data_IF_643607487963
#
_entry.id   IF_643607487963
#
_cell.length_a   1.000
_cell.length_b   1.000
_cell.length_c   1.000
_cell.angle_alpha   90.00
_cell.angle_beta   90.00
_cell.angle_gamma   90.00
#
_symmetry.space_group_name_H-M   'P 1'
#
loop_
_entity.id
_entity.type
_entity.pdbx_description
1 polymer ?
#
# COMPACT_ATOMS: atom_id res chain seq x y z
N UNK A 1 19.49 -4.49 -24.67
CA UNK A 1 18.59 -3.54 -25.03
C UNK A 1 17.43 -3.14 -23.65
N UNK A 2 17.81 -1.70 -23.78
CA UNK A 2 17.32 -1.25 -22.79
C UNK A 2 16.15 -0.99 -22.70
N UNK A 3 14.72 -1.61 -22.27
CA UNK A 3 13.35 -1.51 -22.11
C UNK A 3 13.01 -0.61 -21.40
N UNK A 4 12.10 0.90 -22.32
CA UNK A 4 12.05 2.13 -21.50
C UNK A 4 10.83 1.93 -20.72
N UNK A 5 10.92 3.08 -19.57
CA UNK A 5 9.89 3.36 -18.32
C UNK A 5 8.62 3.15 -18.82
N UNK A 6 8.08 4.05 -20.02
CA UNK A 6 7.18 3.70 -20.95
C UNK A 6 6.07 2.07 -20.84
N UNK A 7 6.65 1.39 -21.25
CA UNK A 7 6.14 0.01 -20.70
C UNK A 7 4.65 0.15 -19.43
N UNK A 8 5.49 -0.09 -18.62
CA UNK A 8 4.89 -0.51 -17.02
C UNK A 8 4.04 1.13 -16.94
N UNK A 9 4.19 2.47 -17.30
CA UNK A 9 3.89 3.66 -17.02
C UNK A 9 2.56 3.29 -18.11
N UNK A 10 2.67 3.43 -19.55
CA UNK A 10 1.01 2.97 -20.44
C UNK A 10 0.40 2.23 -19.91
N UNK A 11 0.85 0.94 -19.62
CA UNK A 11 0.21 -0.30 -18.99
C UNK A 11 -1.02 0.40 -17.53
N UNK A 12 0.06 0.96 -16.50
CA UNK A 12 -0.80 1.02 -15.40
C UNK A 12 -1.70 2.72 -15.63
N UNK A 13 -1.25 3.37 -16.44
CA UNK A 13 -2.36 4.78 -17.11
C UNK A 13 -3.67 3.85 -17.83
N UNK A 14 -3.33 3.04 -18.91
CA UNK A 14 -4.12 2.40 -19.46
C UNK A 14 -5.41 1.20 -18.59
N UNK A 15 -4.52 0.60 -17.46
CA UNK A 15 -5.15 -0.19 -16.62
C UNK A 15 -6.29 0.66 -16.00
N UNK A 16 -5.93 1.58 -15.51
CA UNK A 16 -6.68 2.90 -14.46
C UNK A 16 -7.79 3.78 -15.25
N UNK A 17 -7.44 3.60 -16.56
CA UNK A 17 -8.67 4.15 -17.63
C UNK A 17 -10.00 2.93 -17.49
N UNK A 18 -9.75 1.64 -17.36
CA UNK A 18 -10.61 0.80 -17.47
C UNK A 18 -11.08 0.27 -16.58
N UNK A 19 -10.27 0.34 -15.42
CA UNK A 19 -11.14 -0.07 -13.83
C UNK A 19 -12.62 0.44 -14.07
N UNK A 20 -13.46 -0.14 -13.04
CA UNK A 20 -14.78 0.78 -12.47
C UNK A 20 -14.57 1.72 -11.73
N UNK A 21 -15.37 2.93 -11.74
CA UNK A 21 -14.72 3.86 -11.10
C UNK A 21 -13.70 4.72 -11.40
N UNK A 22 -13.70 5.62 -11.12
CA UNK A 22 -12.35 6.39 -11.39
C UNK A 22 -11.30 6.43 -10.05
N UNK A 23 -10.67 6.19 -11.42
CA UNK A 23 -8.85 6.26 -10.93
C UNK A 23 -7.74 6.81 -11.68
N UNK A 24 -6.72 7.21 -10.99
CA UNK A 24 -6.07 7.67 -11.36
C UNK A 24 -4.42 6.08 -11.30
N UNK A 25 -3.53 7.07 -12.51
CA UNK A 25 -2.32 6.39 -12.18
C UNK A 25 -0.88 7.08 -11.93
N UNK A 26 0.19 6.86 -10.46
CA UNK A 26 1.13 7.07 -10.68
C UNK A 26 2.08 5.96 -10.69
N UNK A 27 3.31 6.71 -11.91
CA UNK A 27 4.47 6.17 -11.90
C UNK A 27 5.60 6.44 -11.13
N UNK A 28 6.29 5.43 -10.51
CA UNK A 28 7.24 5.49 -9.42
C UNK A 28 8.75 4.94 -10.60
N UNK A 29 9.92 5.71 -10.70
CA UNK A 29 10.72 4.85 -10.74
C UNK A 29 11.83 5.07 -10.15
N UNK A 30 12.69 4.06 -9.69
CA UNK A 30 13.71 3.65 -8.24
C UNK A 30 15.33 3.64 -8.86
N UNK A 31 15.54 5.01 -8.27
CA UNK A 31 16.91 5.27 -8.72
C UNK A 31 17.88 4.44 -7.46
N UNK A 32 17.44 4.01 -6.43
CA UNK A 32 18.11 2.97 -5.54
C UNK A 32 17.22 1.61 -5.59
N UNK A 33 18.20 0.61 -5.00
CA UNK A 33 17.45 -0.27 -4.44
C UNK A 33 16.15 -0.08 -3.36
N UNK A 34 16.65 0.78 -2.50
CA UNK A 34 15.61 1.15 -0.92
C UNK A 34 14.13 2.01 -1.18
N UNK A 35 14.44 2.61 -2.81
CA UNK A 35 13.17 3.31 -3.25
C UNK A 35 11.95 2.15 -3.42
N UNK A 36 12.16 0.96 -3.54
CA UNK A 36 11.19 0.31 -4.08
C UNK A 36 9.95 -0.04 -2.53
N UNK A 37 10.87 0.05 -1.60
CA UNK A 37 10.48 -0.51 -0.31
C UNK A 37 9.01 0.19 0.13
N UNK A 38 9.06 1.39 -0.63
CA UNK A 38 8.34 2.92 0.14
C UNK A 38 6.73 1.99 0.08
N UNK A 39 6.76 1.47 -1.33
CA UNK A 39 5.61 1.42 -1.37
C UNK A 39 5.36 -0.44 -1.46
N UNK A 40 6.57 -0.94 -2.06
CA UNK A 40 6.18 -2.45 -1.57
C UNK A 40 6.20 -2.88 0.09
N UNK A 41 6.36 -2.40 1.00
CA UNK A 41 6.03 -2.33 2.52
C UNK A 41 5.03 -2.09 3.11
N UNK A 42 3.43 -1.52 2.34
CA UNK A 42 2.50 -1.31 2.23
C UNK A 42 1.38 -2.61 1.27
N UNK A 43 2.43 -3.48 0.35
CA UNK A 43 1.69 -4.66 -0.03
C UNK A 43 0.97 -5.41 0.93
N UNK A 44 -0.56 -5.61 0.94
CA UNK A 44 -1.60 -6.20 1.36
C UNK A 44 -1.83 -7.82 1.57
N UNK A 45 -0.50 -8.27 1.62
CA UNK A 45 -0.30 -9.74 0.74
C UNK A 45 0.67 -10.22 1.19
N UNK A 46 0.77 -11.54 1.69
CA UNK A 46 2.06 -11.87 2.04
C UNK A 46 2.77 -13.18 0.82
N UNK A 47 1.61 -13.22 0.06
CA UNK A 47 1.98 -13.85 -1.02
C UNK A 47 2.78 -13.53 -2.46
N UNK A 48 2.54 -14.19 -3.22
CA UNK A 48 3.35 -13.99 -4.92
C UNK A 48 3.83 -12.77 -4.71
N UNK A 49 2.90 -11.76 -4.94
CA UNK A 49 3.95 -10.21 -4.95
C UNK A 49 4.66 -9.44 -3.81
N UNK A 50 4.32 -9.86 -2.34
CA UNK A 50 5.38 -9.59 -1.59
C UNK A 50 6.74 -10.43 -1.85
N UNK A 51 6.78 -11.62 -2.27
CA UNK A 51 7.91 -12.29 -2.33
C UNK A 51 8.34 -11.78 -3.79
N UNK A 52 7.76 -11.33 -4.97
CA UNK A 52 8.38 -11.04 -5.90
C UNK A 52 9.09 -9.19 -5.76
N UNK A 53 8.60 -8.32 -4.84
CA UNK A 53 9.13 -7.04 -4.25
C UNK A 53 10.53 -7.06 -3.20
N UNK A 54 10.52 -8.67 -2.32
CA UNK A 54 11.46 -8.72 -1.79
C UNK A 54 12.76 -9.02 -1.96
N UNK A 55 12.44 -10.18 -3.37
CA UNK A 55 13.45 -11.00 -3.87
C UNK A 55 14.36 -10.98 -5.10
N UNK A 56 13.66 -9.47 -5.66
CA UNK A 56 13.91 -9.06 -6.94
C UNK A 56 14.02 -7.05 -6.61
N UNK A 57 15.15 -6.72 -7.48
CA UNK A 57 15.42 -5.05 -7.26
C UNK A 57 14.44 -4.62 -8.66
N UNK A 58 13.48 -3.93 -8.37
CA UNK A 58 12.36 -3.63 -9.08
C UNK A 58 12.64 -1.91 -9.33
N UNK A 59 12.76 -1.97 -10.72
CA UNK A 59 13.02 -0.27 -11.20
C UNK A 59 12.40 0.76 -11.20
N UNK A 60 10.92 0.13 -11.26
CA UNK A 60 10.16 0.72 -11.29
C UNK A 60 8.89 0.36 -10.77
N UNK A 61 7.87 0.82 -10.32
CA UNK A 61 6.38 0.42 -10.01
C UNK A 61 5.53 1.43 -10.23
N UNK A 62 4.18 1.13 -10.11
CA UNK A 62 3.14 2.11 -10.15
C UNK A 62 1.69 1.78 -9.12
N UNK A 63 1.27 3.53 -8.67
CA UNK A 63 0.58 3.07 -7.66
C UNK A 63 -1.07 3.52 -8.49
N UNK A 64 -2.15 2.36 -8.26
CA UNK A 64 -3.43 3.00 -8.80
C UNK A 64 -3.88 3.35 -7.83
N UNK A 65 -4.61 4.77 -7.67
CA UNK A 65 -5.83 5.48 -6.61
C UNK A 65 -7.26 5.51 -7.05
N UNK A 66 -8.09 4.62 -6.58
CA UNK A 66 -9.28 4.90 -6.49
C UNK A 66 -10.32 5.75 -5.79
N UNK A 67 -11.56 5.90 -6.12
CA UNK A 67 -12.05 7.13 -5.58
C UNK A 67 -12.14 6.92 -4.27
N UNK A 68 -12.50 6.04 -3.63
CA UNK A 68 -13.18 5.12 -2.52
C UNK A 68 -11.92 4.99 -1.33
N UNK A 69 -10.97 5.27 -1.84
CA UNK A 69 -9.39 4.89 -0.49
C UNK A 69 -8.67 3.55 -0.99
N UNK A 70 -9.06 3.00 -2.52
CA UNK A 70 -8.67 1.74 -2.65
C UNK A 70 -6.98 2.11 -3.22
N UNK A 71 -6.34 1.21 -3.00
CA UNK A 71 -5.39 1.53 -3.60
C UNK A 71 -4.54 0.14 -4.21
N UNK A 72 -4.43 0.44 -5.79
CA UNK A 72 -3.29 -1.14 -6.28
C UNK A 72 -2.30 -1.00 -6.41
N UNK A 73 -1.02 -1.92 -6.03
CA UNK A 73 0.45 -2.09 -6.55
C UNK A 73 0.37 -2.48 -7.81
N UNK A 74 1.14 -2.05 -8.84
CA UNK A 74 1.54 -2.97 -9.96
C UNK A 74 3.23 -2.75 -10.19
N UNK A 75 3.49 -3.98 -10.70
CA UNK A 75 4.72 -4.06 -11.07
C UNK A 75 4.75 -5.20 -12.05
N UNK A 76 6.00 -5.11 -12.99
CA UNK A 76 6.48 -6.32 -14.11
C UNK A 76 6.27 -7.47 -13.22
N UNK A 77 6.23 -8.27 -13.65
CA UNK A 77 6.30 -9.39 -13.37
C UNK A 77 7.76 -10.49 -13.51
N UNK A 78 8.46 -10.54 -12.34
CA UNK A 78 10.01 -10.34 -12.33
C UNK A 78 10.15 -11.90 -13.40
N UNK A 79 11.02 -12.22 -14.27
CA UNK A 79 11.48 -13.64 -15.09
C UNK A 79 10.19 -13.54 -16.17
N UNK A 80 9.17 -13.01 -16.46
CA UNK A 80 7.90 -13.34 -17.18
C UNK A 80 7.41 -12.10 -18.35
N UNK A 81 8.40 -11.81 -19.32
CA UNK A 81 7.65 -10.46 -19.64
C UNK A 81 6.49 -10.23 -20.40
N UNK A 82 6.23 -9.02 -20.12
CA UNK A 82 4.64 -8.73 -20.83
C UNK A 82 3.30 -9.57 -20.30
N UNK A 83 4.34 -9.62 -18.78
CA UNK A 83 2.54 -10.31 -17.68
C UNK A 83 3.05 -9.47 -16.28
N UNK A 84 2.39 -8.70 -15.77
CA UNK A 84 1.99 -7.67 -14.95
C UNK A 84 1.86 -8.29 -13.43
N UNK A 85 2.20 -7.96 -12.17
CA UNK A 85 1.25 -8.64 -10.74
C UNK A 85 0.96 -7.18 -10.78
N UNK A 86 -0.33 -7.29 -9.92
CA UNK A 86 -1.26 -6.67 -9.58
C UNK A 86 -1.65 -6.78 -8.05
N UNK A 87 -1.26 -5.91 -6.93
CA UNK A 87 -1.68 -6.23 -5.18
C UNK A 87 -2.58 -5.10 -4.67
N UNK A 88 -3.21 -5.24 -4.20
CA UNK A 88 -4.18 -4.14 -3.75
C UNK A 88 -2.52 -3.57 -2.03
N UNK A 89 -2.84 -2.28 -1.85
CA UNK A 89 -1.96 -1.45 -0.74
C UNK A 89 -2.77 -1.67 1.04
N UNK A 90 -2.16 -1.72 1.60
CA UNK A 90 -2.90 -1.31 2.92
C UNK A 90 -3.67 -0.07 2.80
N UNK A 91 -4.70 0.40 3.61
CA UNK A 91 -5.35 1.42 3.67
C UNK A 91 -4.57 2.37 4.24
N UNK A 92 -4.47 3.88 3.94
CA UNK A 92 -3.31 4.64 4.79
C UNK A 92 -3.82 5.08 6.14
N UNK A 93 -5.02 4.27 6.58
CA UNK A 93 -5.64 4.62 8.42
C UNK A 93 -4.22 4.03 8.78
N UNK A 94 -4.22 4.29 9.89
CA UNK A 94 -3.45 3.42 11.36
C UNK A 94 -4.39 2.17 11.66
N UNK A 95 -4.18 1.32 11.48
CA UNK A 95 -4.83 0.02 11.84
C UNK A 95 -3.89 -0.54 12.70
N UNK A 96 -4.70 -0.66 13.88
CA UNK A 96 -3.67 -1.51 14.83
C UNK A 96 -3.46 -2.90 14.48
N UNK A 97 -4.48 -3.43 14.03
CA UNK A 97 -5.27 -4.57 13.79
C UNK A 97 -5.53 -5.45 12.63
N UNK A 98 -4.80 -6.16 11.91
CA UNK A 98 -5.06 -6.83 10.49
C UNK A 98 -5.40 -8.46 10.95
N UNK A 99 -5.43 -9.08 12.21
CA UNK A 99 -4.93 -10.13 12.63
C UNK A 99 -6.47 -11.02 11.70
N UNK A 100 -7.82 -10.29 11.96
CA UNK A 100 -8.99 -11.20 11.26
C UNK A 100 -9.07 -10.88 9.91
N UNK A 101 -8.73 -10.24 8.75
CA UNK A 101 -8.99 -9.93 7.67
C UNK A 101 -8.29 -11.08 6.63
N UNK A 102 -8.87 -12.07 5.96
CA UNK A 102 -8.69 -11.84 5.03
C UNK A 102 -7.93 -11.14 3.80
N UNK A 103 -6.59 -11.60 3.96
CA UNK A 103 -5.77 -11.05 2.86
C UNK A 103 -6.65 -11.40 0.90
N UNK A 104 -6.37 -10.13 0.64
CA UNK A 104 -7.50 -9.87 -0.63
C UNK A 104 -6.73 -10.46 -1.76
N UNK A 105 -4.98 -10.93 -1.57
CA UNK A 105 -3.92 -11.56 -2.00
C UNK A 105 -3.85 -11.28 -3.68
N UNK A 106 -2.72 -10.71 -4.02
CA UNK A 106 -2.33 -9.98 -5.60
C UNK A 106 -2.74 -11.62 -6.41
N UNK A 107 -3.32 -10.69 -8.14
CA UNK A 107 -3.10 -11.56 -9.29
C UNK A 107 -1.75 -11.25 -10.04
N UNK A 108 -1.95 -11.95 -11.04
CA UNK A 108 -1.40 -11.65 -12.12
C UNK A 108 -2.00 -11.82 -13.80
N UNK A 109 -1.66 -10.84 -14.45
CA UNK A 109 -2.50 -10.31 -15.08
C UNK A 109 -1.69 -9.99 -16.26
N UNK A 110 -2.09 -10.93 -17.76
CA UNK A 110 -1.81 -10.32 -19.15
C UNK A 110 -1.07 -8.84 -19.66
N UNK A 111 -0.23 -8.47 -20.32
CA UNK A 111 0.09 -7.10 -20.60
C UNK A 111 -1.42 -6.75 -21.70
N UNK A 112 -2.18 -7.51 -21.50
CA UNK A 112 -3.41 -6.57 -22.67
C UNK A 112 -4.09 -5.82 -21.30
N UNK A 113 -4.36 -4.54 -21.57
CA UNK A 113 -4.83 -3.51 -20.40
C UNK A 113 -6.60 -3.98 -20.47
N UNK A 114 -7.23 -3.94 -21.23
CA UNK A 114 -8.39 -4.89 -21.33
C UNK A 114 -8.79 -5.50 -20.41
N UNK A 115 -7.87 -7.08 -20.80
CA UNK A 115 -7.70 -8.26 -20.28
C UNK A 115 -7.62 -8.22 -19.18
N UNK A 116 -6.39 -7.12 -18.50
CA UNK A 116 -6.44 -6.87 -17.12
C UNK A 116 -6.78 -6.71 -16.31
N UNK A 117 -7.70 -5.57 -16.43
CA UNK A 117 -9.14 -4.55 -15.86
C UNK A 117 -9.85 -5.43 -16.14
N UNK A 118 -10.64 -6.31 -16.75
CA UNK A 118 -11.52 -7.30 -16.25
C UNK A 118 -10.83 -8.36 -15.52
N UNK A 119 -9.85 -8.57 -15.15
CA UNK A 119 -9.31 -9.90 -14.60
C UNK A 119 -9.39 -8.94 -12.66
N UNK A 120 -9.10 -7.80 -12.81
CA UNK A 120 -9.05 -7.28 -11.86
C UNK A 120 -10.33 -6.83 -11.40
N UNK A 121 -11.05 -6.11 -11.78
CA UNK A 121 -12.46 -6.09 -12.09
C UNK A 121 -13.25 -7.44 -11.13
N UNK A 122 -13.15 -8.42 -11.67
CA UNK A 122 -13.90 -9.48 -11.23
C UNK A 122 -13.75 -10.18 -10.31
N UNK A 123 -12.13 -10.58 -10.08
CA UNK A 123 -11.37 -11.47 -9.54
C UNK A 123 -10.66 -10.35 -7.94
N UNK A 124 -9.84 -9.00 -8.31
CA UNK A 124 -9.47 -8.51 -7.02
C UNK A 124 -9.71 -7.57 -6.38
N UNK A 125 -10.84 -6.43 -7.71
CA UNK A 125 -11.49 -5.68 -6.40
C UNK A 125 -12.35 -6.38 -5.31
N UNK A 126 -13.21 -7.28 -6.06
CA UNK A 126 -14.14 -8.02 -4.81
C UNK A 126 -13.18 -8.24 -3.56
N UNK A 127 -12.52 -8.89 -3.56
CA UNK A 127 -12.00 -9.03 -2.31
C UNK A 127 -11.30 -8.10 -1.52
N UNK A 128 -10.89 -7.17 -1.96
CA UNK A 128 -9.94 -6.02 -1.49
C UNK A 128 -11.28 -4.97 -0.85
N UNK A 129 -12.21 -5.04 -1.71
CA UNK A 129 -13.09 -3.70 -1.18
C UNK A 129 -14.03 -4.81 0.26
N UNK A 130 -14.28 -6.02 0.28
CA UNK A 130 -14.58 -7.00 1.28
C UNK A 130 -14.10 -6.79 2.59
N UNK A 131 -12.25 -6.92 2.50
CA UNK A 131 -11.02 -6.76 3.18
C UNK A 131 -11.18 -5.54 3.97
N UNK A 132 -11.29 -4.34 3.05
CA UNK A 132 -11.35 -2.78 3.36
C UNK A 132 -12.69 -2.61 4.28
N UNK A 133 -13.86 -3.37 3.76
CA UNK A 133 -15.03 -3.18 4.68
C UNK A 133 -14.68 -3.48 6.14
N UNK A 134 -14.36 -4.91 6.23
CA UNK A 134 -14.03 -5.46 7.41
C UNK A 134 -12.77 -4.31 8.43
N UNK A 135 -11.77 -4.01 7.91
CA UNK A 135 -11.30 -3.31 8.21
C UNK A 135 -11.82 -2.01 8.68
N UNK A 136 -13.02 -1.21 8.58
CA UNK A 136 -13.48 -0.06 8.67
C UNK A 136 -14.38 -0.86 9.95
N UNK A 137 -15.30 -1.59 9.76
CA UNK A 137 -15.85 -2.35 10.81
C UNK A 137 -15.21 -2.16 12.33
N UNK A 138 -14.06 -2.60 11.97
CA UNK A 138 -12.99 -3.50 13.07
C UNK A 138 -12.39 -1.89 13.81
N UNK A 139 -11.89 -1.15 13.59
CA UNK A 139 -11.92 0.34 13.60
C UNK A 139 -12.43 0.87 14.71
N UNK A 140 -11.40 1.15 15.78
CA UNK A 140 -11.93 1.95 17.02
C UNK A 140 -12.82 2.72 17.02
N UNK A 141 -12.75 3.65 15.74
CA UNK A 141 -13.63 4.88 15.89
C UNK A 141 -14.92 4.57 15.17
N UNK A 142 -15.12 3.29 14.33
CA UNK A 142 -16.00 3.14 13.73
C UNK A 142 -16.88 1.48 14.73
N UNK A 143 -16.15 1.79 16.17
CA UNK A 143 -16.79 1.00 17.19
C UNK A 143 -17.68 1.86 18.32
N UNK A 144 -16.58 3.06 18.61
CA UNK A 144 -16.97 3.70 19.76
C UNK A 144 -17.47 5.40 19.01
N UNK A 145 -17.28 5.35 17.99
CA UNK A 145 -17.54 6.55 17.63
C UNK A 145 -17.00 7.76 18.08
N UNK A 146 -16.23 7.52 18.79
CA UNK A 146 -15.01 8.78 19.13
C UNK A 146 -13.79 8.13 18.10
N UNK A 147 -13.21 9.32 17.59
CA UNK A 147 -11.85 9.69 17.39
C UNK A 147 -10.68 9.04 18.20
N UNK A 148 -9.61 8.19 17.71
CA UNK A 148 -8.63 7.49 18.79
C UNK A 148 -7.91 8.76 19.51
N UNK A 149 -8.07 8.86 20.42
CA UNK A 149 -7.48 9.57 21.22
C UNK A 149 -5.58 9.34 20.83
N UNK A 150 -4.92 10.08 20.27
CA UNK A 150 -3.98 10.21 19.88
C UNK A 150 -2.93 10.38 21.39
N UNK A 151 -2.77 9.56 21.87
CA UNK A 151 -1.72 9.05 23.28
C UNK A 151 -0.24 10.23 23.01
N UNK A 152 -0.67 11.23 22.87
CA UNK A 152 1.09 11.65 22.98
C UNK A 152 1.10 11.83 24.21
N UNK A 153 2.46 10.50 24.50
CA UNK A 153 2.82 10.39 25.50
C UNK A 153 3.89 11.66 26.05
N UNK A 154 3.82 12.72 26.81
CA UNK A 154 4.50 13.59 27.13
C UNK A 154 5.56 13.27 27.39
N UNK A 155 7.27 13.54 26.91
CA UNK A 155 8.70 12.93 27.45
C UNK A 155 8.57 13.31 29.09
N UNK A 156 9.02 12.40 29.71
CA UNK A 156 9.29 12.56 31.12
C UNK A 156 9.87 14.12 31.82
N UNK A 157 9.33 14.58 32.23
CA UNK A 157 9.92 16.14 32.92
C UNK A 157 10.78 15.57 33.61
N UNK A 158 12.12 16.06 33.48
CA UNK A 158 13.31 16.00 33.79
C UNK A 158 13.05 17.06 35.15
N UNK A 159 12.98 15.55 35.92
CA UNK A 159 13.02 16.54 37.47
C UNK A 159 14.60 17.34 37.85
N UNK A 160 13.62 18.77 38.14
CA UNK A 160 15.10 19.86 38.45
C UNK A 160 14.47 19.94 39.57
N UNK A 161 15.30 19.82 40.82
CA UNK A 161 15.13 19.74 42.14
C UNK A 161 16.06 20.79 42.05
N UNK A 162 15.77 22.30 43.55
CA UNK A 162 16.95 23.19 43.21
C UNK A 162 17.48 22.51 44.38
N UNK A 163 18.92 22.70 44.17
CA UNK A 163 19.88 23.31 45.27
C UNK A 163 19.45 24.28 46.63
N UNK A 164 18.94 23.39 47.43
CA UNK A 164 18.90 24.47 48.87
C UNK A 164 20.44 24.88 49.14
N UNK A 165 20.99 26.41 49.57
CA UNK A 165 22.03 26.85 50.09
C UNK A 165 21.03 27.00 50.88
N UNK A 166 21.58 26.70 52.49
CA UNK A 166 21.94 27.15 53.89
C UNK A 166 22.70 28.53 53.46
N UNK A 167 22.27 29.23 54.38
CA UNK A 167 23.51 30.32 55.03
C UNK A 167 23.76 30.40 56.21
N UNK A 168 24.65 30.70 57.01
CA UNK A 168 25.39 30.77 58.14
C UNK A 168 25.15 30.48 59.32
N UNK A 169 25.95 30.00 60.16
CA UNK A 169 26.13 30.47 61.71
C UNK A 169 27.18 31.02 61.58
#
# INVERSE_FOLDING_TARGET
MTRHPTELSGFAAALAVRLPGTWTSHYHQHATYRDQFTLGNRVWDLGHVHWAVSEFVLRHDAELNGSHGQRLYVIERPLKRGQFLVTPLQPSVEIDYFDDVDEPNGITVPGDPARAAAAVARRLLPRYQHALATVRRNSPTARTGQPTPHTHRPPPAASNAPRHTPARR
#
